data_IF_309177189872
#
_entry.id   IF_309177189872
#
_cell.length_a   1.000
_cell.length_b   1.000
_cell.length_c   1.000
_cell.angle_alpha   90.00
_cell.angle_beta   90.00
_cell.angle_gamma   90.00
#
_symmetry.space_group_name_H-M   'P 1'
#
loop_
_entity.id
_entity.type
_entity.pdbx_description
1 polymer ?
#
# COMPACT_ATOMS: atom_id res chain seq x y z
N UNK A 1 12.66 -13.06 -9.09
CA UNK A 1 12.13 -11.98 -9.41
C UNK A 1 10.98 -12.11 -10.25
N UNK A 2 9.34 -11.85 -10.12
CA UNK A 2 8.48 -11.85 -10.98
C UNK A 2 8.66 -10.57 -11.78
N UNK A 3 8.39 -10.46 -13.35
CA UNK A 3 8.38 -9.33 -13.98
C UNK A 3 7.45 -8.51 -13.76
N UNK A 4 7.05 -7.21 -13.65
CA UNK A 4 5.84 -6.58 -13.37
C UNK A 4 5.44 -5.32 -14.64
N UNK A 5 4.00 -5.81 -14.84
CA UNK A 5 3.64 -4.87 -16.52
C UNK A 5 2.55 -4.15 -15.20
N UNK A 6 3.05 -3.07 -15.74
CA UNK A 6 1.61 -1.84 -15.68
C UNK A 6 0.61 -2.05 -16.67
N UNK A 7 -0.61 -2.18 -16.04
CA UNK A 7 -2.02 -1.95 -16.92
C UNK A 7 -2.60 -0.58 -17.07
N UNK A 8 -2.77 -0.28 -18.01
CA UNK A 8 -3.69 1.17 -17.96
C UNK A 8 -5.33 0.91 -18.16
N UNK A 9 -5.59 2.04 -17.36
CA UNK A 9 -7.01 2.02 -17.57
C UNK A 9 -7.70 2.30 -18.71
N UNK A 10 -8.66 1.20 -19.34
CA UNK A 10 -9.78 1.98 -20.71
C UNK A 10 -10.87 2.27 -20.40
N UNK A 11 -11.98 1.74 -20.11
CA UNK A 11 -13.18 2.76 -19.46
C UNK A 11 -13.41 2.18 -18.70
N UNK A 12 -14.66 2.57 -18.10
CA UNK A 12 -16.22 2.36 -17.30
C UNK A 12 -17.07 1.36 -17.99
N UNK A 13 -17.01 0.29 -17.50
CA UNK A 13 -18.77 -0.49 -18.14
C UNK A 13 -19.77 -0.32 -18.23
N UNK A 14 -20.73 -0.05 -18.86
CA UNK A 14 -22.24 -0.14 -18.52
C UNK A 14 -22.72 -1.15 -17.08
N UNK A 15 -21.68 -1.99 -16.58
CA UNK A 15 -22.07 -2.66 -16.15
C UNK A 15 -21.41 -2.21 -14.61
N UNK A 16 -20.42 -1.30 -14.69
CA UNK A 16 -20.17 -0.38 -13.66
C UNK A 16 -18.61 -1.27 -13.24
N UNK A 17 -17.85 -1.83 -14.20
CA UNK A 17 -16.80 -2.31 -14.03
C UNK A 17 -15.34 -1.91 -15.05
N UNK A 18 -14.38 -1.54 -14.15
CA UNK A 18 -13.64 -0.60 -14.97
C UNK A 18 -12.83 -1.87 -15.86
N UNK A 19 -12.42 -1.63 -16.95
CA UNK A 19 -11.77 -2.04 -17.99
C UNK A 19 -10.04 -1.89 -18.05
N UNK A 20 -9.47 -2.49 -17.77
CA UNK A 20 -7.62 -2.61 -17.93
C UNK A 20 -7.01 -3.52 -18.84
N UNK A 21 -5.89 -3.04 -19.65
CA UNK A 21 -5.35 -3.61 -20.82
C UNK A 21 -3.91 -3.57 -20.33
N UNK A 22 -3.21 -4.04 -20.30
CA UNK A 22 -1.67 -4.80 -20.38
C UNK A 22 -1.11 -4.10 -21.58
N UNK A 23 -0.24 -3.33 -21.64
CA UNK A 23 0.43 -3.04 -23.34
C UNK A 23 1.25 -3.31 -23.38
N UNK A 24 2.49 -4.59 -22.11
CA UNK A 24 3.07 -5.37 -22.46
C UNK A 24 3.14 -6.59 -23.01
N UNK A 25 1.86 -7.06 -22.65
CA UNK A 25 1.58 -8.63 -23.12
C UNK A 25 0.37 -9.37 -23.33
N UNK A 26 -0.68 -7.69 -23.63
CA UNK A 26 -2.01 -7.91 -24.66
C UNK A 26 -3.16 -8.92 -23.09
N UNK A 27 -2.45 -8.55 -21.79
CA UNK A 27 -3.57 -9.03 -21.07
C UNK A 27 -4.59 -8.03 -20.87
N UNK A 28 -6.12 -8.57 -20.74
CA UNK A 28 -7.14 -7.69 -20.11
C UNK A 28 -8.27 -8.13 -19.35
N UNK A 29 -8.91 -7.23 -18.86
CA UNK A 29 -9.24 -7.77 -17.11
C UNK A 29 -10.23 -6.60 -16.96
N UNK A 30 -11.43 -7.24 -16.46
CA UNK A 30 -12.73 -6.08 -15.86
C UNK A 30 -12.64 -6.25 -14.68
N UNK A 31 -12.94 -5.07 -13.86
CA UNK A 31 -12.32 -5.07 -12.43
C UNK A 31 -13.61 -4.57 -11.76
N UNK A 32 -14.49 -4.57 -11.04
CA UNK A 32 -15.53 -4.26 -10.36
C UNK A 32 -15.13 -4.12 -8.80
N UNK A 33 -15.20 -2.85 -8.48
CA UNK A 33 -14.98 -1.86 -7.10
C UNK A 33 -15.86 -2.58 -6.09
N UNK A 34 -15.35 -2.38 -5.15
CA UNK A 34 -16.36 -2.45 -3.63
C UNK A 34 -17.81 -2.08 -4.31
N UNK A 35 -19.38 -2.35 -3.76
CA UNK A 35 -19.01 -3.42 -2.45
C UNK A 35 -18.92 -4.92 -2.53
N UNK A 36 -18.84 -5.25 -3.60
CA UNK A 36 -18.89 -6.54 -4.01
C UNK A 36 -17.37 -6.71 -5.17
N UNK A 37 -16.42 -6.34 -4.68
CA UNK A 37 -14.93 -6.79 -5.86
C UNK A 37 -15.34 -7.56 -6.76
N UNK A 38 -15.03 -7.73 -7.79
CA UNK A 38 -15.11 -8.60 -9.00
C UNK A 38 -13.52 -8.67 -10.01
N UNK A 39 -13.32 -9.93 -10.50
CA UNK A 39 -12.08 -9.71 -11.28
C UNK A 39 -12.56 -10.60 -12.31
N UNK A 40 -12.87 -10.05 -13.66
CA UNK A 40 -13.02 -11.09 -14.60
C UNK A 40 -11.36 -10.85 -15.48
N UNK A 41 -10.65 -12.06 -16.03
CA UNK A 41 -10.16 -12.11 -16.83
C UNK A 41 -10.64 -11.86 -18.14
N UNK A 42 -10.47 -11.06 -19.50
CA UNK A 42 -10.84 -10.91 -20.72
C UNK A 42 -10.10 -11.73 -21.62
N UNK A 43 -9.03 -11.50 -21.71
CA UNK A 43 -7.76 -11.59 -22.41
C UNK A 43 -6.46 -12.68 -21.38
N UNK A 44 -5.77 -13.32 -20.82
CA UNK A 44 -5.15 -14.01 -20.10
C UNK A 44 -3.59 -13.38 -20.44
N UNK A 45 -3.17 -12.68 -21.72
CA UNK A 45 -1.75 -12.28 -22.14
C UNK A 45 -0.82 -13.05 -21.01
N UNK A 46 0.60 -12.78 -20.69
CA UNK A 46 1.30 -13.54 -19.48
C UNK A 46 0.90 -13.72 -18.25
N UNK A 47 0.80 -14.77 -17.68
CA UNK A 47 0.21 -15.12 -16.49
C UNK A 47 1.15 -15.18 -15.72
N UNK A 48 2.62 -15.64 -16.07
CA UNK A 48 3.44 -15.49 -14.61
C UNK A 48 3.81 -14.05 -14.38
N UNK A 49 3.46 -12.43 -15.28
CA UNK A 49 4.31 -11.65 -14.54
C UNK A 49 2.58 -11.12 -13.80
N UNK A 50 3.44 -10.06 -12.63
CA UNK A 50 2.51 -9.28 -11.90
C UNK A 50 2.14 -7.67 -12.97
N UNK A 51 0.58 -7.92 -12.25
CA UNK A 51 -0.03 -6.84 -13.42
C UNK A 51 -0.45 -6.05 -12.38
N UNK A 52 -0.13 -5.03 -12.45
CA UNK A 52 -0.50 -3.87 -11.77
C UNK A 52 -1.01 -2.27 -12.33
N UNK A 53 -2.32 -2.09 -12.02
CA UNK A 53 -3.11 -1.15 -12.20
C UNK A 53 -3.13 0.32 -11.24
N UNK A 54 -2.90 1.64 -11.63
CA UNK A 54 -3.05 2.89 -10.36
C UNK A 54 -4.20 3.58 -10.47
N UNK A 55 -5.12 3.78 -9.90
CA UNK A 55 -5.80 4.22 -9.32
C UNK A 55 -5.78 5.32 -9.17
N UNK A 56 -5.53 7.27 -9.57
CA UNK A 56 -5.60 8.36 -8.88
C UNK A 56 -6.80 9.27 -7.94
N UNK A 57 -6.64 8.93 -6.56
CA UNK A 57 -7.67 9.54 -6.39
C UNK A 57 -8.46 10.68 -7.03
N UNK A 58 -9.66 10.65 -7.26
CA UNK A 58 -10.31 11.75 -7.30
C UNK A 58 -10.76 12.96 -6.26
N UNK A 59 -11.07 13.79 -6.97
CA UNK A 59 -11.28 15.00 -5.65
C UNK A 59 -12.65 14.77 -4.95
N UNK A 60 -13.41 13.78 -4.93
CA UNK A 60 -14.66 12.99 -3.81
C UNK A 60 -13.82 12.35 -3.17
N UNK A 61 -13.18 11.28 -3.86
CA UNK A 61 -12.09 10.47 -2.58
C UNK A 61 -11.46 11.33 -1.71
N UNK A 62 -10.88 12.27 -2.31
CA UNK A 62 -9.62 12.82 -1.66
C UNK A 62 -10.56 13.86 -0.39
N UNK A 63 -11.57 14.69 -0.81
CA UNK A 63 -12.05 15.03 0.28
C UNK A 63 -13.20 14.22 1.60
N UNK A 64 -13.40 12.93 0.90
CA UNK A 64 -13.83 11.59 1.72
C UNK A 64 -12.77 11.87 2.75
N UNK A 65 -11.65 11.25 2.37
CA UNK A 65 -9.89 10.70 3.15
C UNK A 65 -9.93 11.97 4.69
N UNK A 66 -9.84 13.29 3.57
CA UNK A 66 -9.78 14.23 5.11
C UNK A 66 -10.97 14.44 6.12
N UNK A 67 -11.88 14.05 5.33
CA UNK A 67 -13.06 14.24 6.91
C UNK A 67 -12.93 12.97 7.47
N UNK A 68 -11.68 11.97 7.46
CA UNK A 68 -11.44 10.92 8.54
C UNK A 68 -9.77 11.21 8.76
N UNK A 69 -9.87 12.31 8.44
CA UNK A 69 -7.96 12.54 9.19
C UNK A 69 -7.21 11.88 8.29
N UNK A 70 -7.33 11.52 6.81
CA UNK A 70 -6.22 10.44 5.87
C UNK A 70 -6.04 11.93 4.99
N UNK A 71 -4.93 12.35 5.29
CA UNK A 71 -3.77 12.86 4.20
C UNK A 71 -3.10 12.11 3.29
N UNK A 72 -3.01 12.60 2.80
CA UNK A 72 -1.59 12.36 1.59
C UNK A 72 -0.31 11.62 1.96
N UNK A 73 -0.18 10.36 1.52
CA UNK A 73 1.01 10.07 2.19
C UNK A 73 2.15 10.94 2.00
N UNK A 74 3.00 11.18 3.01
CA UNK A 74 3.90 11.95 3.46
C UNK A 74 5.28 11.04 3.51
N UNK A 75 6.29 11.41 3.12
CA UNK A 75 7.92 11.24 3.11
C UNK A 75 7.88 12.05 4.40
N UNK A 76 8.28 11.37 5.81
CA UNK A 76 8.69 12.17 6.39
C UNK A 76 9.95 12.06 6.61
N UNK A 77 11.27 12.62 6.58
CA UNK A 77 12.50 11.96 7.04
C UNK A 77 12.70 11.71 7.87
N UNK A 78 13.53 10.42 8.46
CA UNK A 78 13.78 9.98 9.10
C UNK A 78 14.54 11.01 10.11
N UNK A 79 14.17 11.58 11.41
CA UNK A 79 14.92 11.85 12.40
C UNK A 79 16.35 11.63 12.96
N UNK A 80 17.43 11.91 12.72
CA UNK A 80 18.42 11.20 13.55
C UNK A 80 18.48 10.74 14.75
N UNK A 81 18.74 9.62 14.53
CA UNK A 81 18.98 8.50 15.87
C UNK A 81 18.50 9.64 16.84
N UNK A 82 18.00 9.53 18.39
CA UNK A 82 18.01 10.00 19.30
C UNK A 82 19.10 9.51 19.74
N UNK A 83 19.90 9.85 20.89
CA UNK A 83 20.90 9.74 21.85
C UNK A 83 20.40 8.51 22.61
N UNK A 84 21.88 7.65 23.00
CA UNK A 84 21.24 6.87 23.80
C UNK A 84 20.59 7.36 25.22
N UNK A 85 19.74 6.19 25.56
CA UNK A 85 19.46 6.95 27.13
C UNK A 85 20.53 7.26 28.25
N UNK A 86 20.09 8.57 29.05
CA UNK A 86 21.53 8.75 29.62
C UNK A 86 21.19 7.48 31.39
N UNK A 87 22.09 8.19 32.32
CA UNK A 87 22.08 6.95 33.58
C UNK A 87 20.27 7.10 34.05
N UNK A 88 19.97 8.34 34.31
CA UNK A 88 18.14 8.67 34.79
C UNK A 88 17.38 7.75 33.89
N UNK A 89 17.32 8.10 32.70
CA UNK A 89 16.85 7.01 31.77
C UNK A 89 16.33 5.79 32.50
N UNK A 90 17.93 5.24 32.36
CA UNK A 90 18.16 3.67 32.29
C UNK A 90 17.70 2.82 33.49
N UNK A 91 17.81 4.05 34.47
CA UNK A 91 17.30 3.73 36.17
C UNK A 91 15.55 3.79 36.05
N UNK A 92 15.04 4.37 35.46
CA UNK A 92 13.49 4.60 34.79
C UNK A 92 13.10 3.98 34.02
N UNK A 93 14.26 3.57 33.09
CA UNK A 93 13.51 2.26 31.94
C UNK A 93 13.39 0.92 32.81
N UNK A 94 14.25 0.92 33.76
CA UNK A 94 14.75 -0.56 34.39
C UNK A 94 13.81 -0.57 35.76
N UNK A 95 13.20 0.74 36.33
CA UNK A 95 12.08 0.46 37.47
C UNK A 95 10.72 0.03 36.27
N UNK A 96 10.42 0.28 34.98
CA UNK A 96 9.31 0.36 34.67
C UNK A 96 9.11 -1.26 33.40
N UNK A 97 10.25 -1.72 34.66
CA UNK A 97 10.86 -3.55 33.48
C UNK A 97 11.40 -3.22 32.09
N UNK A 98 12.10 -1.74 31.66
CA UNK A 98 12.31 -2.49 30.16
C UNK A 98 13.94 -2.35 30.23
N UNK A 99 14.45 -3.27 30.08
CA UNK A 99 15.95 -3.65 30.13
C UNK A 99 16.44 -3.09 28.94
N UNK A 100 17.31 -1.96 28.94
CA UNK A 100 17.58 -1.77 27.23
C UNK A 100 19.07 -1.62 27.19
N UNK A 101 20.08 -2.42 27.90
CA UNK A 101 20.98 -2.74 27.46
C UNK A 101 20.94 -4.14 27.20
N UNK A 102 19.81 -4.77 27.27
CA UNK A 102 19.38 -6.30 26.95
C UNK A 102 20.33 -7.71 26.92
N UNK A 103 19.66 -8.28 28.82
CA UNK A 103 19.44 -9.38 28.35
C UNK A 103 18.12 -10.14 27.21
N UNK A 104 18.44 -11.48 26.29
CA UNK A 104 17.48 -11.25 25.60
C UNK A 104 16.09 -11.54 25.88
N UNK A 105 15.94 -10.68 25.21
CA UNK A 105 13.76 -11.07 24.87
C UNK A 105 13.48 -11.49 23.45
N UNK A 106 13.95 -12.53 24.18
CA UNK A 106 13.74 -13.82 22.85
C UNK A 106 14.03 -15.04 23.50
N UNK A 107 13.38 -15.34 23.91
CA UNK A 107 12.92 -17.38 24.10
C UNK A 107 11.39 -17.12 24.25
#
# INVERSE_FOLDING_TARGET
MRVIHEMKFVARLASGADEWSCPACGRRVTLRRLPEPELTVLDPGDESAVHVGVIEPDARATAAAEKYGLGPVQNIPRPPSPPAPDAADRRWLAEIGIDWDGGDAAA
#
